data_IF_705820887717
#
_entry.id   IF_705820887717
#
_cell.length_a   1.000
_cell.length_b   1.000
_cell.length_c   1.000
_cell.angle_alpha   90.00
_cell.angle_beta   90.00
_cell.angle_gamma   90.00
#
_symmetry.space_group_name_H-M   'P 1'
#
loop_
_entity.id
_entity.type
_entity.pdbx_description
1 polymer ?
#
# COMPACT_ATOMS: atom_id res chain seq x y z
N UNK A 1 -6.13 1.67 -13.29
CA UNK A 1 -6.47 2.23 -11.77
C UNK A 1 -4.99 2.79 -11.66
N UNK A 2 -4.86 4.20 -10.81
CA UNK A 2 -3.91 4.74 -10.19
C UNK A 2 -3.57 4.92 -8.86
N UNK A 3 -2.50 4.97 -8.14
CA UNK A 3 -2.10 5.20 -7.28
C UNK A 3 -1.28 6.80 -7.44
N UNK A 4 -1.67 7.40 -6.41
CA UNK A 4 -1.52 8.51 -5.85
C UNK A 4 0.35 9.05 -5.37
N UNK A 5 1.14 9.70 -5.24
CA UNK A 5 2.43 9.56 -5.32
C UNK A 5 2.76 9.65 -3.68
N UNK A 6 2.01 9.84 -2.76
CA UNK A 6 2.00 9.19 -1.72
C UNK A 6 1.48 7.74 -1.19
N UNK A 7 0.70 6.98 -1.96
CA UNK A 7 0.63 5.96 -1.89
C UNK A 7 1.65 5.22 -2.53
N UNK A 8 1.88 5.22 -3.69
CA UNK A 8 3.36 4.95 -3.92
C UNK A 8 4.28 5.05 -3.10
N UNK A 9 4.63 6.20 -2.42
CA UNK A 9 5.75 5.91 -1.21
C UNK A 9 5.52 4.92 0.18
N UNK A 10 4.44 4.96 0.23
CA UNK A 10 3.97 4.23 1.25
C UNK A 10 3.88 2.87 0.71
N UNK A 11 3.95 2.36 -0.12
CA UNK A 11 4.02 1.15 -1.43
C UNK A 11 5.36 0.34 -1.06
N UNK A 12 6.23 1.38 -1.77
CA UNK A 12 8.00 1.34 -1.98
C UNK A 12 8.29 0.91 -0.39
N UNK A 13 7.94 1.70 0.58
CA UNK A 13 8.23 1.75 2.10
C UNK A 13 7.92 0.10 2.41
N UNK A 14 7.00 -0.37 2.20
CA UNK A 14 6.70 -1.82 2.93
C UNK A 14 6.19 -2.98 1.85
N UNK A 15 7.09 -2.66 0.80
CA UNK A 15 7.26 -3.66 -0.27
C UNK A 15 7.54 -4.78 0.21
N UNK A 16 7.14 -6.24 -0.19
CA UNK A 16 7.86 -6.95 0.15
C UNK A 16 7.90 -7.87 -1.21
N UNK A 17 7.61 -7.48 -2.60
CA UNK A 17 7.56 -8.07 -3.67
C UNK A 17 6.42 -8.85 -3.82
N UNK A 18 5.48 -8.87 -3.19
CA UNK A 18 4.18 -9.67 -3.27
C UNK A 18 3.27 -8.74 -3.28
N UNK A 19 1.92 -9.09 -3.81
CA UNK A 19 1.20 -8.17 -3.46
C UNK A 19 0.06 -8.33 -1.98
N UNK A 20 -0.15 -9.55 -2.05
CA UNK A 20 -0.80 -9.82 -0.88
C UNK A 20 0.17 -9.88 0.69
N UNK A 21 1.33 -10.01 0.21
CA UNK A 21 2.35 -9.31 1.07
C UNK A 21 2.53 -8.47 1.61
N UNK A 22 2.06 -7.22 0.69
CA UNK A 22 2.16 -5.98 0.89
C UNK A 22 0.74 -5.28 1.65
N UNK A 23 -0.08 -6.30 1.12
CA UNK A 23 -1.76 -6.19 2.07
C UNK A 23 -0.77 -6.19 3.41
N UNK A 24 -0.30 -7.05 3.68
CA UNK A 24 -0.45 -8.09 5.34
C UNK A 24 0.76 -7.28 6.05
N UNK A 25 1.45 -6.01 5.11
CA UNK A 25 2.44 -5.66 5.99
C UNK A 25 1.64 -4.01 7.00
N UNK A 26 0.68 -3.99 5.12
CA UNK A 26 0.11 -2.23 5.82
C UNK A 26 -1.06 -2.79 6.89
N UNK A 27 -1.45 -4.20 7.10
CA UNK A 27 -2.44 -4.85 7.58
C UNK A 27 -1.62 -4.43 9.23
N UNK A 28 -0.70 -4.93 9.34
CA UNK A 28 0.12 -4.73 10.08
C UNK A 28 0.73 -3.73 10.90
N UNK A 29 0.96 -2.55 10.08
CA UNK A 29 1.18 -1.32 10.13
C UNK A 29 -0.01 -0.68 10.52
N UNK A 30 -1.31 -0.65 10.54
CA UNK A 30 -2.30 -0.41 10.93
C UNK A 30 -2.83 -0.67 12.20
N UNK A 31 -2.43 -1.60 13.10
CA UNK A 31 -2.48 -2.42 14.13
C UNK A 31 -1.54 -1.16 15.51
N UNK A 32 -0.53 -0.77 14.72
CA UNK A 32 0.51 0.20 15.74
C UNK A 32 -0.06 1.89 15.55
N UNK A 33 -1.45 1.92 14.98
CA UNK A 33 -1.21 3.37 14.45
C UNK A 33 -2.11 3.78 15.52
N UNK A 34 -1.72 4.99 16.27
CA UNK A 34 -2.68 5.12 17.20
C UNK A 34 -3.96 6.11 17.15
N UNK A 35 -4.42 6.49 17.74
CA UNK A 35 -5.88 6.67 17.53
C UNK A 35 -5.99 8.06 16.71
N UNK A 36 -4.93 9.29 16.98
CA UNK A 36 -5.02 10.14 16.17
C UNK A 36 -3.83 10.58 14.65
N UNK A 37 -3.56 8.87 14.55
CA UNK A 37 -3.02 9.20 12.84
C UNK A 37 -4.10 8.44 12.31
N UNK A 38 -4.99 9.46 11.31
CA UNK A 38 -6.32 9.48 10.87
C UNK A 38 -5.77 9.49 9.31
N UNK A 39 -4.90 10.34 9.13
CA UNK A 39 -4.45 10.36 7.84
C UNK A 39 -3.86 9.40 7.17
N UNK A 40 -2.90 9.24 8.26
CA UNK A 40 -2.00 7.63 7.85
C UNK A 40 -3.07 6.27 7.66
N UNK A 41 -3.75 6.01 8.32
CA UNK A 41 -4.67 5.29 8.78
C UNK A 41 -5.88 5.24 7.31
N UNK A 42 -6.25 6.09 6.80
CA UNK A 42 -6.77 6.58 5.47
C UNK A 42 -6.24 6.22 4.05
N UNK A 43 -4.79 6.77 4.56
CA UNK A 43 -3.98 6.55 3.20
C UNK A 43 -3.99 4.94 2.97
N UNK A 44 -3.60 4.37 3.94
CA UNK A 44 -2.86 3.16 4.17
C UNK A 44 -4.49 2.39 3.60
N UNK A 45 -5.79 2.59 4.25
CA UNK A 45 -6.60 1.71 3.67
C UNK A 45 -6.98 1.82 2.12
N UNK A 46 -7.26 2.96 1.63
CA UNK A 46 -6.97 3.82 0.38
C UNK A 46 -6.42 2.40 -0.72
N UNK A 47 -4.78 2.40 -0.12
CA UNK A 47 -3.80 1.56 -0.27
C UNK A 47 -3.99 0.28 -0.86
N UNK A 48 -4.90 -0.39 0.42
CA UNK A 48 -5.28 -1.55 0.33
C UNK A 48 -6.21 -2.04 -0.57
N UNK A 49 -7.03 -1.45 -0.30
CA UNK A 49 -8.55 -1.79 -1.07
C UNK A 49 -8.06 -1.24 -2.43
N UNK A 50 -7.25 -0.88 -3.34
CA UNK A 50 -6.75 -0.35 -4.72
C UNK A 50 -5.74 -1.99 -5.00
N UNK A 51 -5.31 -2.43 -4.27
CA UNK A 51 -4.71 -3.50 -3.98
C UNK A 51 -5.72 -4.86 -4.04
N UNK A 52 -6.59 -4.78 -3.17
CA UNK A 52 -7.61 -5.80 -3.51
C UNK A 52 -8.12 -5.97 -4.94
N UNK A 53 -8.53 -4.86 -5.70
CA UNK A 53 -8.86 -4.73 -7.28
C UNK A 53 -7.85 -5.37 -8.19
N UNK A 54 -6.56 -5.24 -7.90
CA UNK A 54 -5.72 -5.65 -8.19
C UNK A 54 -5.47 -7.16 -8.95
N UNK A 55 -5.04 -7.63 -9.67
CA UNK A 55 -4.18 -8.86 -10.07
C UNK A 55 -3.30 -9.22 -9.87
N UNK A 56 -2.65 -10.31 -9.38
CA UNK A 56 -1.11 -10.41 -9.10
C UNK A 56 -0.26 -10.28 -10.44
N UNK A 57 -0.87 -10.04 -11.58
CA UNK A 57 0.04 -9.96 -13.17
C UNK A 57 -0.66 -8.33 -13.09
N UNK A 58 -1.39 -7.48 -12.46
CA UNK A 58 -1.10 -5.95 -12.59
C UNK A 58 -0.18 -5.64 -11.89
N UNK A 59 -0.46 -6.12 -10.58
CA UNK A 59 0.76 -5.66 -9.23
C UNK A 59 2.23 -5.69 -9.97
N UNK A 60 2.57 -6.89 -10.51
CA UNK A 60 3.77 -6.95 -10.86
C UNK A 60 4.35 -5.63 -12.21
N UNK A 61 3.29 -5.36 -13.39
CA UNK A 61 3.27 -4.32 -13.87
C UNK A 61 3.67 -2.79 -13.41
N UNK A 62 3.17 -2.71 -12.02
CA UNK A 62 3.29 -1.37 -11.53
C UNK A 62 4.92 -0.88 -11.57
N UNK A 63 4.80 0.11 -11.92
CA UNK A 63 6.45 1.09 -11.68
C UNK A 63 6.74 1.50 -10.32
N UNK A 64 7.29 1.66 -9.64
CA UNK A 64 7.93 2.91 -8.65
C UNK A 64 8.56 3.68 -9.06
N UNK A 65 8.72 4.98 -8.86
CA UNK A 65 9.48 5.81 -8.86
C UNK A 65 10.66 5.63 -8.38
N UNK A 66 12.12 5.97 -9.07
CA UNK A 66 13.31 5.54 -8.00
C UNK A 66 13.60 6.19 -7.50
N UNK A 67 14.26 6.21 -6.55
CA UNK A 67 15.11 6.99 -5.18
C UNK A 67 15.17 8.11 -5.40
#
# INVERSE_FOLDING_TARGET
MNFDHEELMLMILYNTGARLGLIHKLRLMQCYLMPDETALRELSEGVIEKLKLLTDAEFAELEFPPD
#
